data_IF_251501639913
#
_entry.id   IF_251501639913
#
_cell.length_a   1.000
_cell.length_b   1.000
_cell.length_c   1.000
_cell.angle_alpha   90.00
_cell.angle_beta   90.00
_cell.angle_gamma   90.00
#
_symmetry.space_group_name_H-M   'P 1'
#
loop_
_entity.id
_entity.type
_entity.pdbx_description
1 polymer ?
#
# COMPACT_ATOMS: atom_id res chain seq x y z
N UNK A 1 54.58 -80.03 -79.43
CA UNK A 1 54.89 -78.98 -78.14
C UNK A 1 54.21 -78.28 -77.90
N UNK A 2 52.69 -78.14 -77.10
CA UNK A 2 51.88 -77.04 -77.22
C UNK A 2 52.02 -76.67 -75.56
N UNK A 3 52.56 -74.86 -75.68
CA UNK A 3 52.65 -74.61 -74.37
C UNK A 3 51.17 -73.86 -73.98
N UNK A 4 50.40 -74.74 -73.21
CA UNK A 4 49.01 -74.56 -72.50
C UNK A 4 49.39 -73.47 -71.24
N UNK A 5 48.79 -72.26 -71.79
CA UNK A 5 48.66 -71.15 -70.99
C UNK A 5 47.48 -70.90 -69.65
N UNK A 6 48.28 -71.18 -68.83
CA UNK A 6 47.37 -71.27 -67.10
C UNK A 6 46.84 -69.54 -66.86
N UNK A 7 46.34 -69.18 -67.65
CA UNK A 7 45.59 -67.16 -67.06
C UNK A 7 43.91 -67.91 -67.42
N UNK A 8 43.29 -68.73 -67.45
CA UNK A 8 41.97 -68.65 -67.46
C UNK A 8 40.81 -69.36 -66.94
N UNK A 9 41.57 -69.33 -65.37
CA UNK A 9 40.85 -69.70 -64.40
C UNK A 9 40.71 -68.55 -62.83
N UNK A 10 39.67 -67.24 -63.43
CA UNK A 10 39.05 -67.03 -62.10
C UNK A 10 38.38 -65.76 -63.00
N UNK A 11 37.14 -66.42 -63.60
CA UNK A 11 36.65 -64.88 -64.53
C UNK A 11 35.11 -66.07 -63.56
N UNK A 12 35.54 -65.67 -62.29
CA UNK A 12 34.02 -65.89 -61.69
C UNK A 12 32.85 -65.07 -62.24
N UNK A 13 31.63 -65.72 -62.83
CA UNK A 13 30.41 -64.72 -63.46
C UNK A 13 29.77 -64.63 -62.11
N UNK A 14 29.87 -63.49 -61.49
CA UNK A 14 29.08 -63.24 -60.51
C UNK A 14 27.57 -62.88 -61.42
N UNK A 15 26.67 -63.81 -60.48
CA UNK A 15 25.66 -64.89 -61.25
C UNK A 15 24.63 -63.45 -60.97
N UNK A 16 23.71 -63.16 -62.14
CA UNK A 16 22.62 -61.90 -62.52
C UNK A 16 22.12 -62.23 -60.89
N UNK A 17 22.22 -63.19 -60.27
CA UNK A 17 20.64 -62.65 -58.69
C UNK A 17 21.71 -61.70 -58.22
N UNK A 18 22.90 -62.40 -57.77
CA UNK A 18 23.75 -62.05 -57.00
C UNK A 18 23.62 -60.35 -56.79
N UNK A 19 23.97 -59.88 -58.08
CA UNK A 19 24.35 -58.10 -58.59
C UNK A 19 22.81 -57.48 -57.68
N UNK A 20 21.65 -58.38 -58.18
CA UNK A 20 20.33 -57.82 -57.76
C UNK A 20 19.81 -57.92 -56.58
N UNK A 21 20.39 -59.12 -55.84
CA UNK A 21 20.38 -58.83 -54.08
C UNK A 21 21.08 -57.61 -53.92
N UNK A 22 22.33 -57.60 -53.55
CA UNK A 22 22.87 -56.41 -53.52
C UNK A 22 22.27 -54.90 -54.03
N UNK A 23 21.93 -55.22 -55.20
CA UNK A 23 20.80 -53.68 -55.35
C UNK A 23 20.12 -53.40 -54.80
N UNK A 24 19.23 -54.44 -54.39
CA UNK A 24 17.65 -54.30 -53.62
C UNK A 24 18.28 -54.52 -51.97
N UNK A 25 19.18 -55.00 -51.05
CA UNK A 25 20.26 -54.39 -50.03
C UNK A 25 19.95 -52.73 -50.37
N UNK A 26 21.00 -52.32 -51.06
CA UNK A 26 21.65 -51.40 -51.54
C UNK A 26 20.58 -50.22 -50.87
N UNK A 27 19.29 -50.30 -51.90
CA UNK A 27 18.15 -49.35 -51.79
C UNK A 27 17.21 -49.91 -50.57
N UNK A 28 17.01 -51.03 -49.94
CA UNK A 28 16.37 -50.82 -48.76
C UNK A 28 17.43 -50.05 -47.51
N UNK A 29 18.75 -49.81 -47.65
CA UNK A 29 19.18 -49.13 -46.92
C UNK A 29 19.07 -47.76 -46.74
N UNK A 30 19.06 -47.23 -47.99
CA UNK A 30 18.90 -46.07 -48.77
C UNK A 30 17.50 -45.47 -48.06
N UNK A 31 16.44 -45.99 -48.25
CA UNK A 31 14.80 -45.56 -47.65
C UNK A 31 15.04 -45.34 -46.50
N UNK A 32 15.69 -46.48 -45.25
CA UNK A 32 15.78 -46.31 -43.82
C UNK A 32 16.80 -45.56 -43.46
N UNK A 33 17.39 -45.08 -44.66
CA UNK A 33 18.27 -43.78 -43.87
C UNK A 33 17.85 -42.48 -44.22
N UNK A 34 16.65 -42.49 -45.43
CA UNK A 34 16.23 -41.15 -45.11
C UNK A 34 14.55 -40.98 -44.83
N UNK A 35 14.04 -42.17 -44.14
CA UNK A 35 13.25 -41.97 -43.21
C UNK A 35 13.49 -41.80 -41.77
N UNK A 36 14.65 -41.97 -41.59
CA UNK A 36 15.48 -42.06 -40.46
C UNK A 36 16.17 -40.79 -40.16
N UNK A 37 16.63 -39.70 -41.25
CA UNK A 37 16.77 -38.01 -41.37
C UNK A 37 15.49 -37.44 -41.29
N UNK A 38 14.64 -37.34 -41.82
CA UNK A 38 13.17 -37.05 -42.02
C UNK A 38 12.86 -36.98 -40.66
N UNK A 39 12.69 -38.06 -39.32
CA UNK A 39 12.30 -37.89 -38.30
C UNK A 39 13.23 -36.70 -37.81
N UNK A 40 14.55 -36.70 -37.59
CA UNK A 40 15.32 -36.73 -36.97
C UNK A 40 15.21 -34.83 -37.19
N UNK A 41 15.02 -34.68 -38.79
CA UNK A 41 14.39 -33.28 -39.14
C UNK A 41 13.47 -32.73 -37.91
N UNK A 42 12.10 -33.52 -38.05
CA UNK A 42 11.21 -33.03 -37.61
C UNK A 42 11.19 -33.26 -35.83
N UNK A 43 12.08 -34.35 -35.55
CA UNK A 43 12.27 -33.93 -33.88
C UNK A 43 12.94 -32.35 -33.51
N UNK A 44 13.99 -32.02 -34.60
CA UNK A 44 15.33 -30.94 -34.54
C UNK A 44 13.91 -29.51 -34.55
N UNK A 45 13.27 -29.94 -35.67
CA UNK A 45 12.02 -28.63 -35.63
C UNK A 45 11.68 -28.39 -34.17
N UNK A 46 10.82 -29.32 -33.52
CA UNK A 46 9.96 -29.44 -32.51
C UNK A 46 11.12 -28.92 -30.87
N UNK A 47 11.88 -29.24 -31.30
CA UNK A 47 13.26 -28.88 -29.90
C UNK A 47 13.24 -27.32 -30.33
N UNK A 48 13.63 -26.87 -31.21
CA UNK A 48 13.63 -24.94 -31.40
C UNK A 48 12.80 -24.28 -31.31
N UNK A 49 11.51 -25.21 -31.60
CA UNK A 49 10.01 -24.58 -31.28
C UNK A 49 9.76 -24.61 -29.60
N UNK A 50 10.22 -25.33 -29.10
CA UNK A 50 10.05 -25.74 -27.54
C UNK A 50 11.30 -24.35 -26.86
N UNK A 51 12.22 -24.33 -27.58
CA UNK A 51 13.10 -23.55 -26.90
C UNK A 51 12.76 -21.97 -26.96
N UNK A 52 12.38 -21.48 -28.45
CA UNK A 52 11.59 -20.46 -29.16
C UNK A 52 10.42 -19.92 -28.08
N UNK A 53 9.46 -20.82 -27.32
CA UNK A 53 8.73 -20.44 -26.60
C UNK A 53 9.31 -20.51 -25.00
N UNK A 54 10.00 -20.81 -24.69
CA UNK A 54 10.78 -21.01 -23.54
C UNK A 54 11.76 -19.25 -23.31
N UNK A 55 12.22 -19.32 -24.03
CA UNK A 55 12.92 -17.91 -24.47
C UNK A 55 11.70 -16.45 -24.47
N UNK A 56 10.97 -16.96 -24.48
CA UNK A 56 9.82 -16.30 -25.02
C UNK A 56 9.05 -15.79 -23.77
N UNK A 57 8.55 -16.83 -22.62
CA UNK A 57 8.61 -16.43 -21.47
C UNK A 57 9.02 -16.57 -20.44
N UNK A 58 10.36 -16.51 -20.92
CA UNK A 58 11.30 -15.76 -19.57
C UNK A 58 11.53 -14.36 -20.49
N UNK A 59 11.84 -13.93 -21.23
CA UNK A 59 11.69 -12.29 -21.75
C UNK A 59 9.79 -12.11 -21.08
N UNK A 60 8.90 -12.52 -21.18
CA UNK A 60 7.89 -11.77 -20.65
C UNK A 60 7.75 -11.91 -19.13
N UNK A 61 8.64 -12.77 -18.35
CA UNK A 61 8.44 -12.69 -16.84
C UNK A 61 9.65 -11.51 -16.30
N UNK A 62 10.64 -11.51 -17.25
CA UNK A 62 11.69 -10.40 -16.80
C UNK A 62 11.13 -9.08 -17.14
N UNK A 63 10.71 -8.95 -18.35
CA UNK A 63 9.38 -7.28 -18.47
C UNK A 63 8.57 -7.30 -17.42
N UNK A 64 8.00 -8.15 -17.09
CA UNK A 64 7.15 -8.07 -15.52
C UNK A 64 7.53 -7.60 -14.31
N UNK A 65 8.57 -8.07 -13.90
CA UNK A 65 9.32 -7.55 -12.84
C UNK A 65 10.11 -6.58 -13.00
N UNK A 66 10.89 -5.81 -14.11
CA UNK A 66 10.79 -5.08 -14.28
C UNK A 66 10.13 -4.02 -13.93
N UNK A 67 9.12 -4.30 -14.88
CA UNK A 67 7.85 -2.91 -14.56
C UNK A 67 7.45 -3.00 -13.00
N UNK A 68 7.00 -3.92 -12.37
CA UNK A 68 6.96 -3.67 -10.91
C UNK A 68 7.72 -2.97 -10.49
N UNK A 69 9.18 -3.13 -10.19
CA UNK A 69 10.32 -2.23 -9.90
C UNK A 69 10.37 -0.89 -10.13
N UNK A 70 10.16 -0.81 -11.34
CA UNK A 70 9.86 0.84 -11.44
C UNK A 70 8.12 1.31 -11.04
N UNK A 71 7.43 1.04 -10.44
CA UNK A 71 6.15 1.37 -10.02
C UNK A 71 6.67 1.66 -8.66
N UNK A 72 7.29 0.34 -7.67
CA UNK A 72 7.56 0.75 -6.60
C UNK A 72 9.11 1.59 -6.25
N UNK A 73 9.92 1.82 -7.12
CA UNK A 73 11.01 3.15 -7.15
C UNK A 73 9.24 4.57 -7.35
N UNK A 74 8.85 4.83 -8.03
CA UNK A 74 8.04 5.78 -8.06
C UNK A 74 7.50 5.65 -6.80
N UNK A 75 6.97 5.37 -5.86
CA UNK A 75 6.05 5.08 -4.67
C UNK A 75 7.01 5.44 -3.49
N UNK A 76 8.64 4.90 -3.76
CA UNK A 76 9.39 4.84 -2.34
C UNK A 76 10.11 6.98 -2.89
N UNK A 77 10.15 7.04 -4.01
CA UNK A 77 10.65 8.52 -4.24
C UNK A 77 9.24 9.39 -4.00
N UNK A 78 7.66 9.22 -4.20
CA UNK A 78 6.81 9.98 -3.43
C UNK A 78 6.77 9.85 -2.24
N UNK A 79 7.18 9.11 -1.29
CA UNK A 79 6.89 8.86 0.06
C UNK A 79 8.08 9.08 0.54
N UNK A 80 9.09 9.49 -0.21
CA UNK A 80 10.19 10.44 0.90
C UNK A 80 10.23 11.93 0.83
N UNK A 81 9.02 12.47 -0.73
CA UNK A 81 9.17 13.64 -0.59
C UNK A 81 8.21 14.40 0.87
N UNK A 82 6.68 13.08 0.85
CA UNK A 82 5.61 13.48 1.72
C UNK A 82 6.53 13.53 3.08
N UNK A 83 7.38 12.34 3.57
CA UNK A 83 8.43 12.46 4.86
C UNK A 83 9.04 13.45 5.00
N UNK A 84 9.63 14.42 3.90
CA UNK A 84 10.49 15.58 4.16
C UNK A 84 9.23 16.91 4.01
N UNK A 85 8.36 17.19 3.41
CA UNK A 85 6.99 17.72 3.59
C UNK A 85 6.53 17.70 5.08
N UNK A 86 6.51 16.36 5.93
CA UNK A 86 6.18 16.64 7.28
C UNK A 86 7.02 17.14 8.34
N UNK A 87 8.28 17.04 7.78
CA UNK A 87 9.54 17.43 8.60
C UNK A 87 9.63 18.75 8.98
N UNK A 88 9.13 19.34 7.72
CA UNK A 88 9.33 21.09 7.19
C UNK A 88 8.51 21.17 8.19
N UNK A 89 6.77 20.99 8.07
CA UNK A 89 5.81 21.08 8.91
C UNK A 89 5.63 21.21 10.28
N UNK A 90 6.69 19.93 10.93
CA UNK A 90 6.62 19.68 12.12
C UNK A 90 7.90 21.19 12.35
N UNK A 91 8.98 21.49 11.85
CA UNK A 91 9.98 22.25 12.16
C UNK A 91 8.95 23.80 12.30
N UNK A 92 8.34 24.17 11.32
CA UNK A 92 7.16 25.28 11.40
C UNK A 92 6.18 25.26 12.99
N UNK A 93 5.88 23.85 13.18
CA UNK A 93 5.47 23.83 14.42
C UNK A 93 6.13 24.33 15.38
N UNK A 94 7.34 23.61 15.37
CA UNK A 94 8.28 24.04 16.96
C UNK A 94 8.61 25.55 16.57
N UNK A 95 9.01 25.90 15.59
CA UNK A 95 9.40 27.45 15.89
C UNK A 95 8.02 28.28 15.89
N UNK A 96 6.52 27.89 15.85
CA UNK A 96 5.63 28.88 16.14
C UNK A 96 5.17 28.72 17.19
N UNK A 97 5.40 27.90 18.28
CA UNK A 97 4.92 27.09 19.85
C UNK A 97 6.07 28.12 20.24
N UNK A 98 7.95 28.02 20.02
CA UNK A 98 9.14 28.81 20.60
C UNK A 98 8.37 30.23 20.69
N UNK A 99 7.96 30.54 19.74
CA UNK A 99 7.75 32.26 19.02
C UNK A 99 6.84 32.70 19.91
N UNK A 100 6.23 31.93 20.08
CA UNK A 100 4.61 31.78 20.91
C UNK A 100 5.10 31.80 22.34
N UNK A 101 5.31 30.87 23.09
CA UNK A 101 5.95 30.52 24.42
C UNK A 101 7.11 31.81 24.52
N UNK A 102 7.99 32.62 23.88
CA UNK A 102 8.78 33.38 23.97
C UNK A 102 7.70 34.73 24.45
N UNK A 103 6.78 35.07 23.46
CA UNK A 103 5.81 36.02 23.48
C UNK A 103 5.09 36.28 25.21
N UNK A 104 4.46 35.02 25.41
CA UNK A 104 3.78 34.81 26.51
C UNK A 104 4.36 34.97 27.96
N UNK A 105 5.72 34.34 27.65
CA UNK A 105 6.43 34.52 28.70
C UNK A 105 6.94 36.02 28.77
N UNK A 106 7.27 36.97 28.26
CA UNK A 106 7.64 38.08 28.12
C UNK A 106 6.45 39.19 28.97
N UNK A 107 4.82 38.76 28.25
CA UNK A 107 4.13 39.06 28.78
C UNK A 107 3.63 39.07 30.50
N UNK A 108 3.69 37.47 30.61
CA UNK A 108 3.61 37.13 32.09
C UNK A 108 3.87 37.43 33.19
N UNK A 109 5.61 37.89 32.78
CA UNK A 109 6.65 38.30 33.69
C UNK A 109 5.95 39.63 34.24
N UNK A 110 5.65 38.84 35.85
CA UNK A 110 5.31 40.20 37.04
C UNK A 110 3.76 39.79 37.15
N UNK A 111 3.14 39.20 36.52
CA UNK A 111 1.68 39.01 37.30
C UNK A 111 1.50 37.76 37.83
N UNK A 112 1.18 37.89 39.25
CA UNK A 112 0.36 37.06 40.06
C UNK A 112 -0.12 35.84 39.25
N UNK A 113 0.06 34.91 40.05
CA UNK A 113 -0.62 32.78 39.91
C UNK A 113 -2.22 33.35 40.10
N UNK A 114 -2.88 34.19 40.38
CA UNK A 114 -4.45 34.54 40.19
C UNK A 114 -4.60 35.22 38.89
N UNK A 115 -3.75 36.69 38.53
CA UNK A 115 -3.62 37.22 37.65
C UNK A 115 -3.61 36.70 36.34
N UNK A 116 -2.55 35.57 36.40
CA UNK A 116 -2.08 34.60 34.73
C UNK A 116 -3.68 33.68 34.61
N UNK A 117 -4.22 33.61 36.03
CA UNK A 117 -5.43 32.41 35.93
C UNK A 117 -6.79 33.29 35.64
N UNK A 118 -6.69 34.23 36.17
CA UNK A 118 -8.07 35.45 35.51
C UNK A 118 -7.95 35.49 34.13
N UNK A 119 -6.78 35.70 33.87
CA UNK A 119 -6.19 36.38 32.23
C UNK A 119 -6.20 34.98 31.20
N UNK A 120 -6.14 33.85 31.62
CA UNK A 120 -5.34 32.66 31.08
C UNK A 120 -7.64 32.28 30.73
N UNK A 121 -8.25 32.20 31.83
CA UNK A 121 -9.80 31.82 31.36
C UNK A 121 -10.14 33.43 30.36
N UNK A 122 -9.69 34.18 30.51
CA UNK A 122 -10.16 35.01 29.40
C UNK A 122 -9.83 34.77 27.95
N UNK A 123 -8.35 34.34 27.71
CA UNK A 123 -7.80 34.24 26.66
C UNK A 123 -7.73 32.88 25.59
N UNK A 124 -8.32 31.96 26.71
CA UNK A 124 -8.90 30.64 26.30
C UNK A 124 -10.20 30.65 25.99
N UNK A 125 -11.02 31.71 24.79
CA UNK A 125 -12.19 31.50 24.76
C UNK A 125 -13.12 30.55 24.23
N UNK A 126 -12.85 29.04 24.96
CA UNK A 126 -13.65 28.12 25.29
C UNK A 126 -13.27 27.62 26.95
N UNK A 127 -14.59 28.09 27.64
CA UNK A 127 -15.11 28.12 28.57
C UNK A 127 -16.20 26.63 27.78
N UNK A 128 -16.37 25.58 28.78
CA UNK A 128 -17.24 24.85 28.83
C UNK A 128 -18.81 25.15 27.85
N UNK A 129 -18.53 24.10 26.64
CA UNK A 129 -19.79 24.51 25.76
C UNK A 129 -21.13 23.97 26.75
N UNK A 130 -22.21 25.19 26.39
CA UNK A 130 -23.64 25.00 27.11
C UNK A 130 -24.76 24.29 26.66
N UNK A 131 -25.59 23.41 26.85
CA UNK A 131 -26.26 23.20 26.00
C UNK A 131 -27.42 22.53 27.12
N UNK A 132 -28.56 23.40 25.99
CA UNK A 132 -30.00 23.37 26.68
C UNK A 132 -30.85 22.19 25.80
N UNK A 133 -31.68 21.38 26.76
CA UNK A 133 -32.70 20.91 25.68
C UNK A 133 -33.56 21.04 25.00
N UNK A 134 -33.62 21.75 24.05
CA UNK A 134 -34.81 21.65 22.99
C UNK A 134 -36.53 21.27 23.74
N UNK A 135 -36.76 22.26 24.49
CA UNK A 135 -38.56 21.97 24.97
C UNK A 135 -38.31 21.49 26.38
N UNK A 136 -36.76 22.08 27.27
CA UNK A 136 -36.46 21.16 28.61
C UNK A 136 -36.08 22.70 29.54
N UNK A 137 -35.94 22.98 30.73
CA UNK A 137 -35.35 23.76 30.78
C UNK A 137 -34.05 22.98 31.76
N UNK A 138 -33.54 22.19 31.34
CA UNK A 138 -32.51 21.30 31.66
C UNK A 138 -30.90 22.07 30.82
N UNK A 139 -30.31 22.99 32.02
CA UNK A 139 -29.15 22.86 31.08
C UNK A 139 -27.46 22.00 31.49
N UNK A 140 -26.96 21.83 30.63
CA UNK A 140 -25.64 20.85 31.10
C UNK A 140 -24.12 21.61 30.29
N UNK A 141 -23.30 21.63 31.29
CA UNK A 141 -22.31 21.95 30.97
C UNK A 141 -21.25 20.88 30.67
N UNK A 142 -20.25 20.88 29.31
CA UNK A 142 -19.52 19.78 28.88
C UNK A 142 -18.04 20.08 29.42
N UNK A 143 -17.58 19.00 30.15
CA UNK A 143 -16.31 19.48 30.69
C UNK A 143 -14.88 19.18 29.55
N UNK A 144 -13.82 19.57 29.63
CA UNK A 144 -12.28 18.97 28.79
C UNK A 144 -12.53 17.85 28.41
N UNK A 145 -13.17 16.78 28.88
CA UNK A 145 -13.40 15.49 28.74
C UNK A 145 -14.34 14.72 28.01
N UNK A 146 -15.48 15.50 27.78
CA UNK A 146 -16.61 15.58 26.85
C UNK A 146 -17.80 14.90 27.48
N UNK A 147 -17.98 14.67 29.06
CA UNK A 147 -18.90 14.21 30.19
C UNK A 147 -19.88 15.67 30.13
N UNK A 148 -21.30 15.28 30.11
CA UNK A 148 -22.51 16.30 30.60
C UNK A 148 -22.36 16.13 31.89
N UNK A 149 -22.41 17.77 32.03
CA UNK A 149 -22.39 17.86 34.13
C UNK A 149 -24.37 18.83 33.59
N UNK A 150 -25.17 18.34 34.48
CA UNK A 150 -26.34 18.81 35.00
C UNK A 150 -26.29 19.98 35.72
N UNK A 151 -26.18 21.40 35.04
CA UNK A 151 -26.66 22.46 36.26
C UNK A 151 -28.04 22.70 36.97
N UNK A 152 -27.68 22.35 37.82
CA UNK A 152 -29.55 22.57 38.75
C UNK A 152 -30.14 23.72 38.77
N UNK A 153 -30.09 24.94 38.58
CA UNK A 153 -30.89 26.36 38.83
C UNK A 153 -29.85 27.01 38.30
N UNK A 154 -30.47 28.14 37.77
CA UNK A 154 -30.15 29.46 36.93
C UNK A 154 -29.24 29.87 37.94
N UNK A 155 -29.38 30.35 39.26
CA UNK A 155 -28.07 30.76 40.16
C UNK A 155 -27.12 30.21 40.12
N UNK A 156 -26.31 28.86 39.87
CA UNK A 156 -25.44 28.24 39.99
C UNK A 156 -24.93 28.49 38.05
N UNK A 157 -25.98 28.95 37.47
CA UNK A 157 -25.08 29.10 35.91
C UNK A 157 -24.04 30.30 35.95
N UNK A 158 -25.34 31.52 36.83
CA UNK A 158 -24.17 32.75 36.51
C UNK A 158 -23.56 33.00 38.06
N UNK A 159 -23.29 32.00 38.93
CA UNK A 159 -22.14 31.85 40.32
C UNK A 159 -21.07 31.09 39.09
N UNK A 160 -21.54 30.48 38.15
CA UNK A 160 -20.29 29.87 37.46
C UNK A 160 -19.53 30.70 36.75
N UNK A 161 -20.25 32.06 36.31
CA UNK A 161 -19.86 32.72 35.60
C UNK A 161 -20.04 32.48 34.12
N UNK A 162 -21.22 32.02 33.88
CA UNK A 162 -21.87 31.43 32.64
C UNK A 162 -22.67 32.48 31.78
N UNK A 163 -22.93 32.40 30.91
CA UNK A 163 -24.02 33.67 30.27
C UNK A 163 -24.98 32.72 29.42
N UNK A 164 -26.49 33.05 29.59
CA UNK A 164 -27.23 32.56 29.22
C UNK A 164 -27.04 32.66 27.58
N UNK A 165 -26.14 33.55 27.07
CA UNK A 165 -26.27 33.72 25.60
C UNK A 165 -25.07 32.92 24.99
N UNK A 166 -24.61 32.48 26.35
CA UNK A 166 -23.48 31.00 25.59
C UNK A 166 -24.12 30.13 25.45
N UNK A 167 -25.48 29.19 25.55
CA UNK A 167 -26.41 28.31 25.81
C UNK A 167 -26.62 27.84 24.68
N UNK A 168 -26.19 26.76 23.91
CA UNK A 168 -26.76 26.17 22.82
C UNK A 168 -27.91 25.13 23.10
N UNK A 169 -28.49 25.86 22.10
CA UNK A 169 -29.79 24.26 21.86
C UNK A 169 -29.25 23.36 21.26
N UNK A 170 -29.54 21.98 21.81
CA UNK A 170 -29.65 20.78 21.20
C UNK A 170 -30.78 19.77 21.22
N UNK A 171 -30.85 18.86 20.09
CA UNK A 171 -32.29 18.41 20.50
C UNK A 171 -31.92 16.76 21.61
N UNK A 172 -32.61 16.55 22.18
CA UNK A 172 -32.79 15.37 23.58
C UNK A 172 -32.27 14.81 22.96
N UNK A 173 -32.30 13.94 21.51
CA UNK A 173 -31.35 12.98 20.77
C UNK A 173 -30.12 12.91 21.10
N UNK A 174 -29.70 14.21 20.75
CA UNK A 174 -28.35 14.11 21.07
C UNK A 174 -27.35 14.68 22.21
N UNK A 175 -28.24 15.08 23.48
CA UNK A 175 -27.84 14.74 24.31
C UNK A 175 -27.82 13.26 25.11
N UNK A 176 -28.89 12.59 24.44
CA UNK A 176 -28.85 11.48 25.59
C UNK A 176 -28.24 10.36 24.71
N UNK A 177 -27.48 11.21 23.82
CA UNK A 177 -26.33 9.72 23.22
C UNK A 177 -24.58 10.47 24.21
N UNK A 178 -24.74 11.64 24.87
CA UNK A 178 -23.43 11.77 25.27
C UNK A 178 -23.52 11.36 26.79
N UNK A 179 -21.92 10.69 27.60
CA UNK A 179 -22.20 10.40 28.61
C UNK A 179 -22.21 11.36 29.47
N UNK A 180 -23.06 10.77 30.95
CA UNK A 180 -23.25 11.35 31.54
C UNK A 180 -21.72 11.63 32.78
N UNK A 181 -21.51 13.35 33.46
CA UNK A 181 -20.78 12.88 34.66
C UNK A 181 -21.93 13.43 35.90
N UNK A 182 -20.82 13.53 37.08
CA UNK A 182 -21.22 14.32 37.84
C UNK A 182 -22.13 15.11 37.90
N UNK A 183 -23.45 15.50 38.49
CA UNK A 183 -23.91 16.38 38.48
C UNK A 183 -23.31 17.46 39.06
N UNK A 184 -23.62 19.14 38.52
CA UNK A 184 -23.20 19.86 39.37
C UNK A 184 -23.92 20.14 41.03
N UNK A 185 -23.19 20.87 42.08
CA UNK A 185 -23.54 21.40 43.42
C UNK A 185 -24.25 22.23 43.39
N UNK A 186 -25.49 22.07 43.68
CA UNK A 186 -26.42 22.98 43.83
C UNK A 186 -25.26 24.78 44.65
N UNK A 187 -25.63 25.38 43.78
CA UNK A 187 -25.21 26.68 45.01
C UNK A 187 -25.96 27.51 45.06
N UNK A 188 -26.71 27.36 46.04
CA UNK A 188 -27.31 27.85 47.09
C UNK A 188 -26.88 29.34 47.83
N UNK A 189 -27.49 30.47 48.16
CA UNK A 189 -27.08 31.63 48.33
C UNK A 189 -25.94 31.89 49.53
#
# INVERSE_FOLDING_TARGET
>A
MNLDNPLQATQSSLNSDEVRILFDLSKSNLDRVNVWFTWMLGISALVMTVIAILLALIAVLTWRHVKQAQEASKMLDEANKRRKLFDEAGNFLAQSATKKKSKLQKEFRGLSADEVRKRAISHRGFGPILFQTEGADAVYAVDDYGFLHWIPNPPTLMRMGYSWADVKQLPKAEIDQMKRGENVPVLSE
#
